data_IF_732318366454
#
_entry.id   IF_732318366454
#
_cell.length_a   1.000
_cell.length_b   1.000
_cell.length_c   1.000
_cell.angle_alpha   90.00
_cell.angle_beta   90.00
_cell.angle_gamma   90.00
#
_symmetry.space_group_name_H-M   'P 1'
#
loop_
_entity.id
_entity.type
_entity.pdbx_description
1 polymer ?
#
# COMPACT_ATOMS: atom_id res chain seq x y z
N UNK A 1 -38.25 -21.90 -5.29
CA UNK A 1 -36.99 -21.89 -6.42
C UNK A 1 -35.68 -21.91 -5.62
N UNK A 2 -35.18 -23.03 -6.44
CA UNK A 2 -33.89 -23.82 -6.16
C UNK A 2 -33.14 -22.69 -6.55
N UNK A 3 -31.84 -22.34 -5.97
CA UNK A 3 -30.70 -21.35 -5.34
C UNK A 3 -29.79 -21.66 -6.99
N UNK A 4 -29.47 -20.75 -7.50
CA UNK A 4 -28.78 -21.05 -8.87
C UNK A 4 -26.79 -21.49 -8.83
N UNK A 5 -26.46 -21.59 -7.66
CA UNK A 5 -25.42 -22.01 -6.92
C UNK A 5 -26.01 -23.24 -6.26
N UNK A 6 -25.79 -24.47 -7.02
CA UNK A 6 -25.74 -25.95 -6.43
C UNK A 6 -24.53 -26.04 -5.65
N UNK A 7 -23.55 -24.99 -5.09
CA UNK A 7 -22.41 -25.76 -4.39
C UNK A 7 -21.65 -24.09 -3.76
N UNK A 8 -21.57 -24.66 -2.44
CA UNK A 8 -21.43 -23.34 -1.50
C UNK A 8 -20.25 -23.96 -1.25
N UNK A 9 -19.34 -22.77 -0.47
CA UNK A 9 -17.89 -23.12 -0.05
C UNK A 9 -17.53 -22.38 0.82
N UNK A 10 -17.71 -22.65 2.49
CA UNK A 10 -17.59 -21.78 3.39
C UNK A 10 -16.10 -21.70 3.66
N UNK A 11 -15.76 -20.25 4.34
CA UNK A 11 -14.35 -20.02 4.26
C UNK A 11 -14.35 -19.91 5.56
N UNK A 12 -13.37 -20.22 6.22
CA UNK A 12 -13.51 -20.63 7.88
C UNK A 12 -12.80 -18.81 8.23
N UNK A 13 -12.89 -18.50 9.26
CA UNK A 13 -12.29 -17.41 9.45
C UNK A 13 -10.46 -17.80 10.24
N UNK A 14 -9.83 -17.21 10.07
CA UNK A 14 -8.50 -17.69 10.53
C UNK A 14 -8.33 -17.54 12.12
N UNK A 15 -7.68 -18.98 12.31
CA UNK A 15 -7.44 -19.37 13.81
C UNK A 15 -5.93 -18.22 13.97
N UNK A 16 -5.72 -18.00 15.17
CA UNK A 16 -4.74 -17.47 15.90
C UNK A 16 -3.33 -17.49 15.48
N UNK A 17 -3.16 -19.16 15.23
CA UNK A 17 -1.90 -19.68 14.87
C UNK A 17 -1.42 -19.35 12.92
N UNK A 18 -2.38 -19.09 12.94
CA UNK A 18 -2.53 -19.12 11.02
C UNK A 18 -2.59 -17.14 11.07
N UNK A 19 -3.17 -16.73 11.64
CA UNK A 19 -2.42 -15.37 12.06
C UNK A 19 -1.57 -15.10 12.01
N UNK A 20 -0.71 -15.36 12.99
CA UNK A 20 0.75 -15.18 13.61
C UNK A 20 1.59 -15.75 12.17
N UNK A 21 1.29 -16.87 11.79
CA UNK A 21 2.37 -17.37 10.34
C UNK A 21 2.02 -16.27 9.31
N UNK A 22 0.82 -15.84 9.37
CA UNK A 22 0.62 -14.90 8.19
C UNK A 22 1.02 -13.84 8.59
N UNK A 23 1.27 -13.00 9.39
CA UNK A 23 2.28 -12.02 9.94
C UNK A 23 3.84 -12.48 9.96
N UNK A 24 4.20 -13.42 10.47
CA UNK A 24 5.52 -13.63 10.03
C UNK A 24 6.36 -13.57 8.69
N UNK A 25 5.30 -14.43 8.07
CA UNK A 25 5.50 -14.26 5.67
C UNK A 25 5.30 -12.44 5.76
N UNK A 26 4.32 -11.74 5.91
CA UNK A 26 4.30 -10.36 5.43
C UNK A 26 5.70 -10.14 5.84
N UNK A 27 6.15 -9.95 7.22
CA UNK A 27 7.30 -9.22 7.51
C UNK A 27 8.53 -9.97 6.66
N UNK A 28 8.44 -11.17 6.78
CA UNK A 28 9.85 -12.17 5.84
C UNK A 28 9.94 -11.30 4.02
N UNK A 29 8.34 -11.25 3.88
CA UNK A 29 8.39 -10.14 2.35
C UNK A 29 8.75 -8.64 2.56
N UNK A 30 8.60 -8.25 3.38
CA UNK A 30 9.19 -6.89 3.89
C UNK A 30 10.94 -6.70 3.99
N UNK A 31 11.56 -7.96 4.90
CA UNK A 31 12.30 -7.97 5.05
C UNK A 31 13.48 -8.62 3.73
N UNK A 32 12.98 -8.80 3.41
CA UNK A 32 13.42 -9.81 1.39
C UNK A 32 13.74 -8.46 0.51
N UNK A 33 12.74 -7.31 0.71
CA UNK A 33 12.22 -6.21 0.38
C UNK A 33 14.13 -5.13 0.92
N UNK A 34 14.42 -5.18 1.73
CA UNK A 34 15.50 -4.46 2.09
C UNK A 34 17.08 -4.88 2.40
N UNK A 35 16.89 -6.63 2.00
CA UNK A 35 17.77 -7.21 1.65
C UNK A 35 19.10 -6.47 0.39
N UNK A 36 20.06 -6.52 1.17
CA UNK A 36 21.35 -6.04 0.38
C UNK A 36 21.63 -4.49 1.15
N UNK A 37 20.13 -4.03 1.53
CA UNK A 37 20.57 -2.65 1.78
C UNK A 37 20.41 -2.07 3.53
N UNK A 38 20.28 -3.23 4.16
CA UNK A 38 19.59 -3.33 5.58
C UNK A 38 19.94 -5.09 6.01
N UNK A 39 20.44 -4.57 7.36
CA UNK A 39 20.01 -6.09 8.38
C UNK A 39 18.86 -6.36 8.77
N UNK A 40 18.15 -7.19 8.70
CA UNK A 40 16.41 -6.98 9.70
C UNK A 40 16.43 -8.44 10.35
N UNK A 41 16.05 -7.95 11.42
CA UNK A 41 16.17 -8.98 12.82
C UNK A 41 14.79 -9.50 12.91
N UNK A 42 13.79 -10.80 12.36
CA UNK A 42 12.72 -11.04 12.80
C UNK A 42 12.87 -12.00 13.85
N UNK A 43 13.85 -12.61 14.45
CA UNK A 43 13.42 -13.79 15.22
C UNK A 43 12.46 -13.61 16.26
N UNK A 44 12.29 -12.39 16.97
CA UNK A 44 10.73 -12.76 17.33
C UNK A 44 9.92 -13.57 16.66
N UNK A 45 9.65 -13.30 15.58
CA UNK A 45 8.56 -13.95 14.38
C UNK A 45 9.17 -14.77 14.39
N UNK A 46 10.33 -15.36 13.76
CA UNK A 46 10.28 -16.80 12.66
C UNK A 46 10.56 -17.55 13.92
N UNK A 47 11.00 -17.62 14.90
CA UNK A 47 11.15 -18.26 16.17
C UNK A 47 11.07 -17.79 17.50
N UNK A 48 9.51 -17.36 17.95
CA UNK A 48 8.76 -16.74 19.13
C UNK A 48 9.26 -17.49 20.21
N UNK A 49 9.26 -16.96 21.40
CA UNK A 49 9.80 -17.67 22.77
C UNK A 49 8.31 -18.02 23.13
N UNK A 50 7.68 -19.72 23.88
CA UNK A 50 6.73 -19.93 24.31
C UNK A 50 5.66 -18.96 24.81
N UNK A 51 6.53 -18.33 25.76
CA UNK A 51 5.54 -17.09 26.47
C UNK A 51 5.14 -15.60 25.59
N UNK A 52 5.75 -15.45 24.72
CA UNK A 52 5.51 -14.40 23.59
C UNK A 52 4.53 -15.34 22.34
N UNK A 53 4.27 -16.33 22.10
CA UNK A 53 3.79 -17.08 21.36
C UNK A 53 2.00 -17.26 22.16
N UNK A 54 2.15 -17.18 23.40
CA UNK A 54 0.95 -17.16 23.65
C UNK A 54 0.34 -15.94 24.20
N UNK A 55 0.78 -15.00 24.50
CA UNK A 55 0.58 -13.61 24.49
C UNK A 55 0.38 -12.94 22.67
N UNK A 56 0.48 -13.40 21.83
CA UNK A 56 0.23 -13.33 20.24
C UNK A 56 -1.20 -13.89 20.23
N UNK A 57 -1.02 -14.97 20.62
CA UNK A 57 -2.31 -16.50 20.25
C UNK A 57 -3.75 -15.26 21.08
N UNK A 58 -3.50 -14.82 22.36
CA UNK A 58 -4.51 -14.48 23.14
C UNK A 58 -4.99 -13.05 22.52
N UNK A 59 -4.01 -12.45 22.14
CA UNK A 59 -4.10 -11.22 21.38
C UNK A 59 -5.17 -11.07 19.71
N UNK A 60 -4.76 -12.13 18.93
CA UNK A 60 -5.43 -12.49 18.25
C UNK A 60 -6.63 -13.46 18.05
N UNK A 61 -7.25 -13.79 19.53
CA UNK A 61 -7.90 -14.77 19.57
C UNK A 61 -8.93 -13.32 19.84
N UNK A 62 -8.45 -12.51 20.68
CA UNK A 62 -9.08 -11.03 21.57
C UNK A 62 -9.72 -10.37 20.13
N UNK A 63 -8.67 -10.10 19.45
CA UNK A 63 -8.99 -9.75 17.98
C UNK A 63 -10.24 -10.08 17.10
N UNK A 64 -9.74 -11.22 16.73
CA UNK A 64 -11.39 -12.54 15.96
C UNK A 64 -12.64 -12.68 16.40
N UNK A 65 -12.75 -11.96 18.01
CA UNK A 65 -13.93 -11.77 18.66
C UNK A 65 -14.54 -10.76 18.40
N UNK A 66 -13.78 -9.55 17.51
CA UNK A 66 -14.51 -8.35 17.40
C UNK A 66 -15.20 -8.01 16.00
N UNK A 67 -16.61 -7.48 16.03
CA UNK A 67 -17.64 -7.62 14.71
C UNK A 67 -16.87 -7.23 13.87
N UNK A 68 -15.79 -6.44 13.84
CA UNK A 68 -15.39 -5.80 12.52
C UNK A 68 -13.96 -6.26 12.06
N UNK A 69 -13.54 -7.76 12.73
CA UNK A 69 -12.36 -8.17 12.31
C UNK A 69 -12.60 -8.94 10.95
N UNK A 70 -11.57 -8.41 10.26
CA UNK A 70 -11.44 -8.72 8.71
C UNK A 70 -10.08 -9.89 8.02
N UNK A 71 -9.89 -10.34 9.31
CA UNK A 71 -9.12 -11.77 9.53
C UNK A 71 -7.86 -11.18 8.35
N UNK A 72 -7.63 -12.10 7.26
CA UNK A 72 -6.48 -11.88 6.94
C UNK A 72 -6.21 -10.77 6.23
N UNK A 73 -7.01 -9.37 6.60
CA UNK A 73 -6.89 -7.94 5.87
C UNK A 73 -6.36 -7.13 7.05
N UNK A 74 -6.98 -7.18 8.16
CA UNK A 74 -6.32 -6.86 9.54
C UNK A 74 -5.07 -7.31 9.51
N UNK A 75 -4.68 -8.40 9.88
CA UNK A 75 -3.25 -8.89 9.81
C UNK A 75 -2.35 -8.31 8.77
N UNK A 76 -2.65 -8.22 7.33
CA UNK A 76 -1.75 -7.58 6.65
C UNK A 76 -1.71 -6.29 6.85
N UNK A 77 -1.93 -4.99 7.25
CA UNK A 77 -2.21 -3.92 7.91
C UNK A 77 -1.18 -3.77 9.12
N UNK A 78 -1.76 -4.94 10.24
CA UNK A 78 -0.70 -5.21 11.46
C UNK A 78 1.13 -5.30 10.82
N UNK A 79 0.81 -6.07 9.89
CA UNK A 79 2.51 -6.36 9.55
C UNK A 79 2.72 -4.58 9.07
N UNK A 80 2.18 -4.25 7.91
CA UNK A 80 2.40 -2.97 7.45
C UNK A 80 3.14 -1.69 8.66
N UNK A 81 1.99 -1.68 9.67
CA UNK A 81 2.14 -1.03 11.02
C UNK A 81 3.30 -1.03 11.76
N UNK A 82 3.71 -2.24 11.90
CA UNK A 82 4.75 -2.85 12.57
C UNK A 82 6.25 -2.15 11.50
N UNK A 83 6.00 -2.39 10.39
CA UNK A 83 6.93 -2.10 9.44
C UNK A 83 7.29 -0.63 9.40
N UNK A 84 6.45 0.36 9.43
CA UNK A 84 6.43 1.48 9.12
C UNK A 84 6.94 2.21 10.67
N UNK A 85 7.10 1.29 12.16
CA UNK A 85 7.80 1.94 12.91
C UNK A 85 9.18 1.60 13.27
N UNK A 86 9.38 0.95 12.03
CA UNK A 86 11.36 0.78 11.78
C UNK A 86 11.86 2.30 11.49
N UNK A 87 12.60 2.60 12.28
CA UNK A 87 13.30 3.93 11.80
C UNK A 87 14.14 3.33 10.62
N UNK A 88 13.76 4.06 9.30
CA UNK A 88 14.84 3.73 8.43
C UNK A 88 16.18 4.61 8.32
N UNK A 89 16.15 5.23 9.28
CA UNK A 89 17.85 5.69 8.96
C UNK A 89 18.64 5.03 9.04
N UNK A 90 18.20 3.63 10.45
CA UNK A 90 19.39 3.02 10.99
C UNK A 90 19.50 1.66 9.78
N UNK A 91 20.96 1.03 9.85
CA UNK A 91 21.50 0.11 8.94
C UNK A 91 20.77 -1.12 9.60
N UNK A 92 20.80 -1.28 10.59
CA UNK A 92 19.73 -2.83 11.60
C UNK A 92 18.84 -2.60 12.43
N UNK A 93 17.56 -3.45 11.63
CA UNK A 93 16.27 -2.96 12.20
C UNK A 93 16.20 -4.26 12.78
N UNK A 94 15.84 -4.23 14.35
CA UNK A 94 15.25 -5.52 15.06
C UNK A 94 13.98 -5.31 15.41
N UNK A 95 13.02 -6.08 15.27
CA UNK A 95 11.74 -6.29 15.56
C UNK A 95 11.72 -7.13 17.19
N UNK A 96 11.14 -6.43 18.55
CA UNK A 96 11.16 -6.09 19.88
C UNK A 96 9.69 -6.84 19.74
N UNK A 97 9.33 -7.92 20.62
CA UNK A 97 8.18 -8.87 21.42
C UNK A 97 7.34 -7.34 21.97
N UNK A 98 7.76 -6.29 22.44
CA UNK A 98 7.05 -5.19 23.04
C UNK A 98 6.94 -4.65 21.98
N UNK A 99 6.86 -4.25 21.02
CA UNK A 99 6.46 -3.71 19.29
C UNK A 99 5.41 -4.17 18.75
N UNK A 100 5.73 -5.73 18.64
CA UNK A 100 4.64 -6.13 18.18
C UNK A 100 3.49 -6.32 19.45
N UNK A 101 3.14 -6.87 20.43
CA UNK A 101 2.54 -6.60 21.33
C UNK A 101 1.61 -5.36 21.78
N UNK A 102 2.69 -4.03 21.90
CA UNK A 102 1.74 -2.95 21.64
C UNK A 102 1.08 -2.56 20.85
N UNK A 103 1.75 -2.75 19.54
CA UNK A 103 1.02 -2.65 17.89
C UNK A 103 -0.29 -3.12 17.89
N UNK A 104 -0.41 -4.76 18.27
CA UNK A 104 -1.64 -5.56 18.70
C UNK A 104 -2.86 -4.60 19.46
N UNK A 105 -2.25 -4.11 21.02
CA UNK A 105 -3.32 -3.89 21.67
C UNK A 105 -3.43 -1.89 20.98
N UNK A 106 -2.63 -1.64 20.50
CA UNK A 106 -3.10 -0.07 19.58
C UNK A 106 -4.72 -0.67 18.74
N UNK A 107 -4.19 -1.95 18.44
CA UNK A 107 -5.72 -2.36 17.15
C UNK A 107 -6.45 -2.33 18.25
N UNK A 108 -6.36 -3.42 18.89
CA UNK A 108 -7.22 -3.45 20.06
C UNK A 108 -8.34 -2.59 20.41
N UNK A 109 -7.62 -1.48 20.95
CA UNK A 109 -8.15 -0.35 21.65
C UNK A 109 -8.66 0.93 20.34
N UNK A 110 -8.15 0.82 19.68
CA UNK A 110 -8.69 1.70 18.24
C UNK A 110 -10.15 0.82 17.64
N UNK A 111 -10.34 -0.44 18.03
CA UNK A 111 -11.56 -0.84 17.38
C UNK A 111 -12.55 -1.02 18.84
N UNK A 112 -12.10 -1.41 19.65
CA UNK A 112 -12.88 -1.25 20.77
C UNK A 112 -13.32 0.38 21.52
N UNK A 113 -12.83 1.51 20.95
CA UNK A 113 -13.18 2.93 21.12
C UNK A 113 -14.71 2.70 19.60
N UNK A 114 -14.43 2.52 18.86
CA UNK A 114 -15.55 2.42 17.58
C UNK A 114 -17.07 1.93 18.27
N UNK A 115 -16.68 0.68 19.17
CA UNK A 115 -17.89 -0.15 19.51
C UNK A 115 -18.70 0.47 21.08
N UNK A 116 -17.53 1.25 21.40
CA UNK A 116 -18.43 2.12 22.73
C UNK A 116 -18.73 3.61 22.50
N UNK A 117 -18.33 4.16 21.24
CA UNK A 117 -18.63 5.50 20.89
C UNK A 117 -19.92 5.24 19.60
N UNK A 118 -20.40 4.17 19.13
CA UNK A 118 -21.75 4.11 18.37
C UNK A 118 -22.98 4.98 19.52
N UNK A 119 -22.58 5.95 18.94
CA UNK A 119 -24.14 6.61 19.28
C UNK A 119 -25.18 5.51 18.32
N UNK A 120 -26.04 5.63 18.81
CA UNK A 120 -27.72 4.80 18.14
C UNK A 120 -27.59 5.82 16.71
N UNK A 121 -27.34 4.79 15.80
CA UNK A 121 -27.96 5.39 14.08
C UNK A 121 -29.25 5.38 14.54
N UNK A 122 -29.65 6.54 13.54
CA UNK A 122 -31.05 7.03 13.02
C UNK A 122 -32.36 5.15 13.18
N UNK A 123 -30.86 4.49 12.16
CA UNK A 123 -31.96 2.97 11.95
C UNK A 123 -32.45 2.25 13.43
N UNK A 124 -31.38 2.37 14.38
CA UNK A 124 -31.79 1.68 15.73
C UNK A 124 -32.90 2.12 16.54
N UNK A 125 -32.85 3.79 15.87
CA UNK A 125 -34.03 4.36 16.66
C UNK A 125 -35.36 4.66 16.00
N UNK A 126 -35.28 4.17 14.53
CA UNK A 126 -36.27 3.56 14.39
C UNK A 126 -36.99 2.00 14.24
N UNK A 127 -35.61 0.95 14.48
CA UNK A 127 -36.62 0.03 15.03
C UNK A 127 -36.96 -0.41 16.36
N UNK A 128 -36.68 0.94 17.22
CA UNK A 128 -37.22 0.91 18.79
C UNK A 128 -38.75 1.12 18.59
N UNK A 129 -38.97 2.39 17.65
CA UNK A 129 -40.08 2.79 17.55
C UNK A 129 -41.64 1.75 16.96
N UNK A 130 -41.08 0.65 16.18
CA UNK A 130 -41.75 -0.24 15.57
C UNK A 130 -42.31 -1.43 16.49
N UNK A 131 -41.92 -1.27 18.25
CA UNK A 131 -42.27 -2.45 19.03
C UNK A 131 -43.64 -1.82 19.58
N UNK A 132 -43.85 -1.10 19.38
CA UNK A 132 -45.16 -0.46 20.07
C UNK A 132 -46.45 -0.43 19.27
N UNK A 133 -46.65 -1.52 18.39
CA UNK A 133 -47.71 -1.54 17.36
C UNK A 133 -48.47 -2.63 17.91
N UNK A 134 -49.75 -2.24 17.87
CA UNK A 134 -50.88 -3.27 18.35
C UNK A 134 -50.55 -4.85 17.97
N UNK A 135 -51.00 -5.78 18.49
CA UNK A 135 -50.48 -7.34 18.39
C UNK A 135 -51.58 -7.31 17.67
N UNK A 136 -51.92 -7.80 16.50
CA UNK A 136 -52.79 -8.60 15.91
C UNK A 136 -52.46 -10.17 15.99
N UNK A 137 -52.95 -11.46 16.09
CA UNK A 137 -52.85 -12.70 16.74
C UNK A 137 -53.48 -13.15 15.31
N UNK A 138 -52.94 -14.26 14.64
CA UNK A 138 -53.34 -14.98 13.80
C UNK A 138 -53.92 -16.01 14.60
N UNK A 139 -54.84 -16.66 14.55
CA UNK A 139 -55.87 -17.79 14.62
C UNK A 139 -54.91 -19.56 14.96
N UNK A 140 -54.97 -19.97 15.70
CA UNK A 140 -54.93 -21.32 16.02
C UNK A 140 -55.40 -22.55 14.76
N UNK A 141 -54.47 -23.55 14.60
CA UNK A 141 -54.87 -24.52 14.01
C UNK A 141 -53.55 -25.72 14.40
N UNK A 142 -53.96 -26.67 14.99
CA UNK A 142 -54.19 -28.01 15.25
C UNK A 142 -53.18 -28.61 14.49
N UNK A 143 -52.10 -29.46 14.96
CA UNK A 143 -51.83 -31.02 14.43
C UNK A 143 -50.67 -31.39 13.43
N UNK A 144 -49.90 -32.13 13.26
CA UNK A 144 -49.19 -33.03 13.87
C UNK A 144 -47.89 -33.29 14.31
N UNK A 145 -47.49 -33.94 14.74
CA UNK A 145 -45.51 -34.76 15.23
C UNK A 145 -45.81 -35.76 14.21
N UNK A 146 -45.00 -35.72 13.46
CA UNK A 146 -44.48 -36.92 13.20
C UNK A 146 -42.25 -36.71 13.08
N UNK A 147 -42.17 -37.95 13.89
CA UNK A 147 -40.67 -38.36 14.34
C UNK A 147 -40.66 -39.20 13.30
N UNK A 148 -39.15 -39.20 12.42
CA UNK A 148 -38.51 -40.39 11.94
C UNK A 148 -37.05 -40.12 12.40
N UNK A 149 -37.30 -41.06 12.96
CA UNK A 149 -35.84 -42.16 13.48
C UNK A 149 -35.05 -42.54 12.04
N UNK A 150 -33.59 -42.61 11.58
CA UNK A 150 -32.54 -43.92 10.97
C UNK A 150 -31.74 -43.45 10.83
N UNK A 151 -30.90 -44.53 11.62
CA UNK A 151 -29.49 -44.95 11.84
C UNK A 151 -29.40 -45.68 11.40
N UNK A 152 -27.59 -45.91 10.29
CA UNK A 152 -27.17 -46.98 10.00
C UNK A 152 -25.47 -46.24 9.56
N UNK A 153 -24.84 -46.45 10.26
CA UNK A 153 -23.07 -46.81 9.74
C UNK A 153 -23.16 -47.56 8.39
N UNK A 154 -21.83 -46.84 7.80
CA UNK A 154 -20.61 -47.85 7.29
C UNK A 154 -19.42 -46.80 6.76
N UNK A 155 -18.09 -46.74 7.28
CA UNK A 155 -17.26 -48.08 7.31
C UNK A 155 -16.35 -47.20 6.30
N UNK A 156 -15.06 -47.00 6.76
CA UNK A 156 -13.81 -46.92 5.98
C UNK A 156 -13.09 -46.63 4.81
N UNK A 157 -12.36 -45.59 4.84
CA UNK A 157 -10.73 -46.18 4.24
C UNK A 157 -9.80 -44.69 4.35
N UNK A 158 -8.73 -45.70 4.34
CA UNK A 158 -7.01 -45.07 4.76
C UNK A 158 -6.83 -44.16 3.38
N UNK A 159 -5.95 -43.33 4.03
CA UNK A 159 -4.33 -42.77 3.67
C UNK A 159 -3.91 -43.22 2.49
N UNK A 160 -3.48 -42.27 1.22
CA UNK A 160 -2.05 -41.99 0.86
C UNK A 160 -1.67 -40.38 0.14
N UNK A 161 -0.35 -40.44 0.52
CA UNK A 161 0.58 -39.41 -0.30
C UNK A 161 -0.02 -38.74 -1.57
N UNK A 162 0.36 -37.66 -1.87
CA UNK A 162 1.86 -37.72 -2.56
C UNK A 162 1.48 -35.87 -2.51
N UNK A 163 2.65 -35.15 -2.60
CA UNK A 163 2.85 -34.19 -3.34
C UNK A 163 2.55 -33.74 -4.88
N UNK A 164 2.07 -33.29 -5.45
CA UNK A 164 3.02 -32.52 -6.93
C UNK A 164 3.23 -30.98 -7.11
N UNK A 165 4.86 -31.15 -7.12
CA UNK A 165 5.17 -30.02 -7.91
C UNK A 165 4.44 -30.44 -9.64
N UNK A 166 3.54 -29.52 -9.77
CA UNK A 166 4.00 -29.49 -11.43
C UNK A 166 3.80 -27.65 -11.91
N UNK A 167 5.08 -27.13 -12.46
CA UNK A 167 4.73 -25.97 -13.49
C UNK A 167 4.26 -26.42 -14.68
N UNK A 168 3.66 -25.35 -15.25
CA UNK A 168 3.27 -24.67 -16.55
C UNK A 168 2.84 -25.52 -17.20
N UNK A 169 1.53 -26.07 -17.29
CA UNK A 169 0.77 -27.07 -18.51
C UNK A 169 -0.67 -26.62 -18.27
N UNK A 170 -1.25 -25.34 -17.08
CA UNK A 170 -2.43 -25.00 -16.93
C UNK A 170 -3.46 -24.05 -17.91
N UNK A 171 -3.29 -24.02 -18.96
CA UNK A 171 -4.09 -23.12 -19.50
C UNK A 171 -5.13 -24.22 -20.21
N UNK A 172 -5.21 -25.06 -19.69
CA UNK A 172 -6.39 -26.46 -20.62
C UNK A 172 -7.28 -27.31 -20.10
N UNK A 173 -7.53 -26.96 -19.00
CA UNK A 173 -7.95 -27.71 -17.66
C UNK A 173 -9.23 -26.89 -17.93
N UNK A 174 -10.38 -27.73 -18.70
CA UNK A 174 -11.50 -26.98 -18.33
C UNK A 174 -12.26 -27.99 -17.23
N UNK A 175 -13.04 -27.21 -16.66
CA UNK A 175 -14.02 -27.95 -15.48
C UNK A 175 -14.89 -28.89 -15.94
N UNK A 176 -15.33 -29.94 -15.49
CA UNK A 176 -16.49 -30.73 -16.13
C UNK A 176 -17.79 -29.99 -16.06
N UNK A 177 -18.48 -29.92 -16.64
CA UNK A 177 -19.74 -29.19 -16.26
C UNK A 177 -20.02 -27.74 -16.92
N UNK A 178 -19.26 -26.75 -17.69
CA UNK A 178 -19.28 -25.73 -17.98
C UNK A 178 -19.40 -26.49 -19.38
N UNK A 179 -20.40 -25.51 -19.94
CA UNK A 179 -20.85 -25.76 -21.50
C UNK A 179 -19.95 -25.08 -22.13
N UNK A 180 -19.97 -25.92 -23.87
CA UNK A 180 -19.19 -24.86 -25.00
C UNK A 180 -19.35 -23.21 -24.74
N UNK A 181 -20.37 -22.81 -24.92
CA UNK A 181 -20.75 -21.01 -25.25
C UNK A 181 -20.48 -20.59 -23.94
N UNK A 182 -19.98 -20.94 -22.38
CA UNK A 182 -19.68 -20.33 -21.45
C UNK A 182 -18.62 -20.17 -21.43
N UNK A 183 -17.74 -21.17 -21.80
CA UNK A 183 -16.21 -21.41 -21.65
C UNK A 183 -15.61 -20.45 -22.85
N UNK A 184 -16.35 -20.25 -24.41
CA UNK A 184 -15.70 -19.24 -25.20
C UNK A 184 -16.00 -17.77 -24.66
N UNK A 185 -16.94 -17.31 -24.20
CA UNK A 185 -17.40 -15.81 -23.56
C UNK A 185 -16.56 -15.72 -22.90
N UNK A 186 -16.26 -16.87 -21.78
CA UNK A 186 -15.25 -16.14 -20.63
C UNK A 186 -13.81 -15.76 -21.33
N UNK A 187 -13.36 -17.31 -22.35
CA UNK A 187 -12.22 -16.56 -23.04
C UNK A 187 -12.18 -15.29 -24.04
N UNK A 188 -13.53 -14.95 -24.48
CA UNK A 188 -13.42 -13.59 -24.82
C UNK A 188 -12.88 -12.82 -23.87
N UNK A 189 -13.71 -12.44 -22.84
CA UNK A 189 -13.83 -11.83 -21.90
C UNK A 189 -12.47 -11.48 -21.34
N UNK A 190 -11.55 -12.55 -21.07
CA UNK A 190 -10.07 -12.54 -20.83
C UNK A 190 -9.34 -11.64 -21.43
N UNK A 191 -9.29 -12.10 -22.64
CA UNK A 191 -8.73 -11.38 -23.39
C UNK A 191 -9.04 -10.10 -23.96
N UNK A 192 -10.40 -9.63 -23.75
CA UNK A 192 -11.14 -8.21 -23.92
C UNK A 192 -10.16 -7.41 -22.31
N UNK A 193 -10.12 -8.23 -21.36
CA UNK A 193 -9.92 -7.65 -19.92
C UNK A 193 -8.23 -7.24 -20.03
N UNK A 194 -7.50 -8.30 -20.78
CA UNK A 194 -6.29 -7.95 -20.52
C UNK A 194 -5.70 -7.14 -21.81
N UNK A 195 -6.49 -7.04 -22.78
CA UNK A 195 -6.51 -5.45 -23.84
C UNK A 195 -6.86 -4.19 -23.06
N UNK A 196 -8.05 -4.43 -22.44
CA UNK A 196 -7.87 -3.06 -21.38
C UNK A 196 -6.96 -2.61 -20.73
N UNK A 197 -6.63 -3.75 -19.91
CA UNK A 197 -5.66 -3.27 -18.51
C UNK A 197 -4.00 -2.78 -19.56
N UNK A 198 -3.79 -3.81 -20.26
CA UNK A 198 -2.92 -2.97 -21.29
C UNK A 198 -2.58 -1.56 -21.82
N UNK A 199 -4.36 -1.53 -22.41
CA UNK A 199 -4.07 -0.05 -22.85
C UNK A 199 -4.19 1.02 -21.56
N UNK A 200 -4.82 1.10 -20.65
CA UNK A 200 -4.97 1.64 -19.47
C UNK A 200 -2.88 1.50 -18.85
N UNK A 201 -2.05 0.72 -18.79
CA UNK A 201 -1.16 0.82 -18.62
C UNK A 201 -0.33 1.75 -19.41
N UNK A 202 -0.64 1.29 -20.84
CA UNK A 202 -0.07 2.46 -21.66
C UNK A 202 -0.42 3.34 -21.42
N UNK A 203 -1.65 4.18 -20.93
CA UNK A 203 -1.90 5.59 -21.07
C UNK A 203 -1.34 5.99 -19.36
N UNK A 204 -1.55 5.45 -18.67
CA UNK A 204 -0.70 6.02 -17.23
C UNK A 204 0.84 5.91 -17.77
N UNK A 205 1.37 5.45 -18.30
CA UNK A 205 2.95 5.23 -18.79
C UNK A 205 3.43 6.99 -19.77
N UNK A 206 2.43 6.81 -20.41
CA UNK A 206 1.98 8.11 -21.46
C UNK A 206 2.20 9.26 -20.24
N UNK A 207 1.39 8.85 -19.73
CA UNK A 207 0.85 10.11 -19.08
C UNK A 207 2.17 11.07 -17.88
N UNK A 208 2.41 9.80 -17.45
CA UNK A 208 4.18 9.56 -16.22
C UNK A 208 5.19 10.64 -16.94
N UNK A 209 5.24 10.32 -18.43
CA UNK A 209 7.01 10.79 -19.16
C UNK A 209 6.14 12.16 -19.93
N UNK A 210 5.20 12.02 -19.90
CA UNK A 210 4.96 13.73 -20.11
C UNK A 210 4.83 14.60 -19.17
N UNK A 211 4.50 13.89 -18.02
CA UNK A 211 4.39 14.78 -17.13
C UNK A 211 6.22 14.98 -16.42
N UNK A 212 6.75 13.81 -16.55
CA UNK A 212 8.72 14.43 -16.31
C UNK A 212 9.03 15.09 -17.12
N UNK A 213 8.71 15.40 -18.48
CA UNK A 213 9.47 15.85 -19.72
C UNK A 213 9.14 17.40 -19.52
N UNK A 214 7.66 17.49 -18.76
CA UNK A 214 7.16 18.97 -18.80
C UNK A 214 8.47 19.60 -17.55
N UNK A 215 7.88 18.74 -16.44
CA UNK A 215 9.44 19.14 -15.14
C UNK A 215 10.81 19.39 -15.55
N UNK A 216 10.95 18.25 -16.34
CA UNK A 216 12.66 18.62 -16.86
C UNK A 216 12.97 20.09 -17.79
N UNK A 217 12.02 19.88 -18.73
CA UNK A 217 11.90 21.15 -19.22
C UNK A 217 12.04 22.56 -18.51
N UNK A 218 11.05 22.97 -17.25
CA UNK A 218 10.58 23.98 -16.45
C UNK A 218 12.00 24.28 -15.59
N UNK A 219 12.56 22.91 -15.10
CA UNK A 219 14.59 22.47 -14.41
C UNK A 219 15.13 23.38 -15.21
N UNK A 220 15.13 23.06 -16.43
CA UNK A 220 16.18 23.40 -17.55
C UNK A 220 15.90 24.66 -17.38
N UNK A 221 14.77 25.04 -17.84
CA UNK A 221 14.98 26.91 -18.19
C UNK A 221 15.46 27.36 -16.40
N UNK A 222 14.75 27.28 -15.50
CA UNK A 222 15.38 27.75 -14.56
C UNK A 222 16.94 27.72 -14.11
N UNK A 223 17.42 26.39 -14.44
CA UNK A 223 19.14 26.56 -14.55
C UNK A 223 19.46 27.76 -15.28
N UNK A 224 18.81 27.48 -16.60
CA UNK A 224 19.73 28.40 -17.43
C UNK A 224 19.39 30.18 -17.27
N UNK A 225 18.42 30.33 -16.71
CA UNK A 225 18.25 32.18 -16.22
C UNK A 225 19.42 32.20 -15.01
N UNK A 226 19.43 31.30 -13.85
CA UNK A 226 19.65 30.98 -12.72
C UNK A 226 21.36 31.60 -13.39
N UNK A 227 21.78 30.98 -14.50
CA UNK A 227 23.12 30.78 -14.63
C UNK A 227 23.62 32.42 -15.46
N UNK A 228 22.52 32.57 -16.14
CA UNK A 228 22.64 34.12 -16.96
C UNK A 228 22.52 35.37 -15.84
N UNK A 229 21.92 34.72 -14.47
CA UNK A 229 21.83 36.14 -13.36
C UNK A 229 23.33 35.75 -12.77
N UNK A 230 24.21 34.28 -12.85
CA UNK A 230 25.38 34.23 -12.05
C UNK A 230 26.02 35.25 -12.97
N UNK A 231 26.42 34.54 -14.49
CA UNK A 231 27.28 35.40 -15.10
C UNK A 231 27.20 36.84 -15.05
N UNK A 232 25.79 37.50 -15.26
CA UNK A 232 25.63 39.08 -14.65
C UNK A 232 26.50 39.59 -13.75
N UNK A 233 26.14 38.83 -12.51
CA UNK A 233 26.75 39.31 -10.88
C UNK A 233 28.00 38.97 -11.05
N UNK A 234 28.79 38.22 -11.60
CA UNK A 234 30.02 37.84 -11.50
C UNK A 234 30.90 39.11 -12.63
N UNK A 235 30.25 39.11 -13.78
CA UNK A 235 30.89 40.24 -14.38
C UNK A 235 30.35 41.69 -13.57
N UNK A 236 29.84 42.10 -12.91
CA UNK A 236 29.24 43.36 -12.18
C UNK A 236 29.78 43.57 -10.94
N UNK A 237 30.87 42.15 -10.16
CA UNK A 237 31.47 42.30 -9.54
C UNK A 237 32.63 41.97 -9.85
N UNK A 238 33.28 42.11 -10.83
CA UNK A 238 34.47 42.14 -11.36
C UNK A 238 34.65 43.52 -11.80
N UNK A 239 33.74 44.08 -12.20
CA UNK A 239 33.87 45.58 -12.48
C UNK A 239 34.08 46.45 -11.40
N UNK A 240 33.03 45.91 -10.44
CA UNK A 240 33.82 46.53 -8.92
C UNK A 240 35.41 46.50 -8.46
N UNK A 241 35.81 45.47 -8.96
CA UNK A 241 36.94 44.78 -8.16
C UNK A 241 38.01 45.54 -8.93
N UNK A 242 37.79 45.80 -10.03
CA UNK A 242 38.60 46.88 -11.06
C UNK A 242 38.96 48.29 -10.80
N UNK A 243 38.00 48.97 -9.73
CA UNK A 243 38.08 50.02 -8.63
C UNK A 243 37.78 51.10 -10.21
N UNK A 244 38.89 52.28 -10.15
CA UNK A 244 38.60 53.16 -11.04
C UNK A 244 40.15 52.94 -11.72
N UNK A 245 40.07 53.86 -13.03
CA UNK A 245 41.31 54.13 -13.63
C UNK A 245 42.46 54.34 -13.20
N UNK A 246 43.65 54.78 -13.78
CA UNK A 246 44.66 55.22 -12.99
C UNK A 246 44.70 56.42 -12.62
N UNK A 247 43.94 57.63 -13.06
CA UNK A 247 43.51 59.23 -12.81
C UNK A 247 42.16 59.14 -12.03
N UNK A 248 41.90 58.69 -11.32
CA UNK A 248 40.57 58.28 -10.36
C UNK A 248 38.63 58.41 -10.88
N UNK A 249 39.03 58.23 -12.07
CA UNK A 249 37.17 58.17 -12.52
C UNK A 249 37.00 56.54 -13.08
N UNK A 250 35.74 56.85 -12.79
CA UNK A 250 35.25 55.29 -12.81
C UNK A 250 34.56 54.55 -14.46
N UNK A 251 34.86 53.01 -14.64
CA UNK A 251 34.70 53.03 -15.64
C UNK A 251 33.08 52.58 -16.04
N UNK A 252 32.73 53.07 -17.35
CA UNK A 252 31.21 53.25 -18.01
C UNK A 252 31.51 52.24 -18.85
N UNK A 253 30.18 51.43 -18.82
CA UNK A 253 30.10 50.54 -20.27
C UNK A 253 29.96 50.62 -21.53
N UNK A 254 30.39 50.52 -22.26
CA UNK A 254 30.13 51.21 -23.81
C UNK A 254 30.28 49.65 -24.73
N UNK A 255 29.61 49.89 -25.83
CA UNK A 255 29.90 48.71 -26.88
C UNK A 255 31.08 47.91 -27.08
N UNK A 256 31.07 46.84 -26.68
CA UNK A 256 32.69 46.26 -26.79
C UNK A 256 33.27 46.77 -25.63
N UNK A 257 33.39 47.48 -24.42
CA UNK A 257 34.74 47.92 -24.08
C UNK A 257 33.56 48.54 -22.63
N UNK A 258 34.74 48.61 -21.90
CA UNK A 258 34.72 50.20 -20.84
C UNK A 258 35.73 51.67 -20.96
N UNK A 259 35.40 52.61 -20.98
CA UNK A 259 35.54 53.86 -21.30
C UNK A 259 35.54 54.38 -19.39
N UNK A 260 36.56 55.14 -19.50
CA UNK A 260 36.71 55.94 -17.94
C UNK A 260 35.76 56.95 -18.54
N UNK A 261 34.81 57.93 -17.13
CA UNK A 261 34.19 58.89 -16.54
C UNK A 261 34.98 60.13 -17.83
N UNK A 262 36.37 59.72 -17.47
CA UNK A 262 37.43 61.44 -18.06
C UNK A 262 37.68 61.41 -19.63
N UNK A 263 36.85 60.20 -20.19
CA UNK A 263 37.52 59.56 -21.69
C UNK A 263 39.00 59.54 -22.11
N UNK A 264 39.55 59.50 -20.91
CA UNK A 264 40.89 58.86 -21.68
C UNK A 264 41.75 57.59 -21.56
N UNK A 265 40.96 56.96 -21.10
CA UNK A 265 40.89 55.45 -20.98
C UNK A 265 40.07 54.63 -21.55
N UNK A 266 40.70 53.47 -21.90
CA UNK A 266 39.31 52.43 -22.48
C UNK A 266 40.09 50.93 -22.21
N UNK A 267 39.18 49.85 -22.02
CA UNK A 267 39.40 48.25 -21.73
C UNK A 267 38.63 47.64 -22.80
N UNK A 268 38.99 46.38 -23.28
CA UNK A 268 38.20 45.70 -24.10
C UNK A 268 37.52 45.12 -22.96
N UNK A 269 36.42 44.24 -23.34
CA UNK A 269 35.28 43.35 -23.05
C UNK A 269 36.16 42.06 -22.55
N UNK A 270 37.69 41.62 -23.27
CA UNK A 270 38.54 40.30 -23.14
C UNK A 270 39.05 40.56 -22.12
N UNK A 271 39.82 41.92 -21.96
CA UNK A 271 40.44 42.44 -20.83
C UNK A 271 39.97 42.52 -19.42
N UNK A 272 38.88 42.90 -19.72
CA UNK A 272 38.31 42.07 -18.47
C UNK A 272 37.73 41.30 -17.76
N UNK A 273 37.31 40.06 -18.83
CA UNK A 273 36.99 38.88 -19.12
C UNK A 273 38.23 37.98 -17.84
N UNK A 274 39.47 38.15 -18.89
CA UNK A 274 40.67 37.51 -18.64
C UNK A 274 41.48 37.90 -16.69
N UNK A 275 41.14 39.16 -16.17
CA UNK A 275 41.34 39.46 -15.38
C UNK A 275 40.62 39.42 -13.68
#
# INVERSE_FOLDING_TARGET
MSSRFPESIDFDPLIPSACIQLMTKQMQVHKAKLKGRRIVDLSCLETPAEPFLNDLTKRFEALSQQDSWANARDVKELAKKLFQKFDLSCQQLTLKEDLVLATLEDMLKERRGRMDNKKPTAAAEIAKAFVNGPTFTPPVTTTSKVSTTCEKEAEEQEESTEDPVHSNALHSIRDAGVSDEVWEQLQKDREKEERDNEALRRLKKAQRTASEADRERLVREILVEEKKRKEIEERKAKLMHMGVCPVGYQWIKQNGGFRCAGGSHWMTDGEVDSM
#
